data_IF_381927465112
#
_entry.id   IF_381927465112
#
_cell.length_a   1.000
_cell.length_b   1.000
_cell.length_c   1.000
_cell.angle_alpha   90.00
_cell.angle_beta   90.00
_cell.angle_gamma   90.00
#
_symmetry.space_group_name_H-M   'P 1'
#
loop_
_entity.id
_entity.type
_entity.pdbx_description
1 polymer ?
#
# COMPACT_ATOMS: atom_id res chain seq x y z
N UNK A 1 29.86 -21.80 -0.60
CA UNK A 1 28.57 -21.24 -0.68
C UNK A 1 28.94 -19.88 -0.86
N UNK A 2 28.48 -19.41 -1.92
CA UNK A 2 28.60 -17.75 -2.51
C UNK A 2 27.63 -17.32 -2.34
N UNK A 3 27.98 -16.28 -1.34
CA UNK A 3 26.76 -15.43 -0.70
C UNK A 3 26.60 -14.45 -1.75
N UNK A 4 25.78 -14.95 -2.59
CA UNK A 4 25.17 -14.03 -3.43
C UNK A 4 24.72 -12.91 -2.90
N UNK A 5 24.88 -11.80 -3.69
CA UNK A 5 24.87 -10.13 -2.97
C UNK A 5 23.26 -9.80 -2.50
N UNK A 6 22.69 -9.98 -1.40
CA UNK A 6 21.27 -9.38 -1.29
C UNK A 6 20.83 -8.39 -2.56
N UNK A 7 21.76 -7.59 -3.03
CA UNK A 7 21.22 -6.65 -3.43
C UNK A 7 20.17 -6.97 -4.83
N UNK A 8 20.93 -8.35 -5.33
CA UNK A 8 20.04 -8.92 -6.52
C UNK A 8 18.87 -9.46 -6.30
N UNK A 9 18.18 -9.89 -5.17
CA UNK A 9 16.92 -10.49 -5.04
C UNK A 9 15.66 -9.53 -4.83
N UNK A 10 15.73 -8.98 -6.17
CA UNK A 10 14.42 -8.32 -6.40
C UNK A 10 13.23 -9.18 -7.05
N UNK A 11 12.35 -8.86 -6.34
CA UNK A 11 11.00 -9.82 -6.81
C UNK A 11 10.06 -8.80 -7.40
N UNK A 12 9.78 -9.51 -7.92
CA UNK A 12 8.88 -9.02 -9.52
C UNK A 12 7.58 -9.56 -9.40
N UNK A 13 6.61 -9.39 -8.59
CA UNK A 13 5.32 -10.77 -8.59
C UNK A 13 4.29 -9.66 -9.80
N UNK A 14 4.14 -10.37 -10.90
CA UNK A 14 3.73 -9.67 -11.94
C UNK A 14 2.33 -9.19 -11.93
N UNK A 15 1.32 -9.97 -10.97
CA UNK A 15 -0.07 -9.46 -10.51
C UNK A 15 -0.29 -8.19 -9.64
N UNK A 16 1.09 -8.43 -9.01
CA UNK A 16 1.01 -6.69 -8.15
C UNK A 16 1.68 -5.84 -9.02
N UNK A 17 2.39 -6.12 -9.78
CA UNK A 17 2.79 -4.85 -10.96
C UNK A 17 1.49 -4.46 -11.88
N UNK A 18 0.63 -5.81 -12.44
CA UNK A 18 0.05 -5.55 -12.53
C UNK A 18 -1.13 -4.66 -12.34
N UNK A 19 -1.79 -4.61 -11.35
CA UNK A 19 -2.59 -4.64 -10.10
C UNK A 19 -2.27 -2.98 -10.17
N UNK A 20 -1.23 -2.34 -9.84
CA UNK A 20 -0.71 -1.32 -9.46
C UNK A 20 -0.58 -0.22 -10.84
N UNK A 21 -0.32 -0.99 -12.26
CA UNK A 21 -0.35 -0.21 -13.33
C UNK A 21 -1.66 -0.23 -13.77
N UNK A 22 -2.35 -0.89 -13.87
CA UNK A 22 -4.30 -0.97 -13.53
C UNK A 22 -4.44 0.29 -12.75
N UNK A 23 -3.37 0.34 -11.67
CA UNK A 23 -4.60 1.22 -10.65
C UNK A 23 -4.22 2.97 -11.31
N UNK A 24 -2.70 3.11 -11.59
CA UNK A 24 -2.54 3.96 -12.13
C UNK A 24 -2.98 4.48 -12.88
N UNK A 25 -3.29 3.24 -14.29
CA UNK A 25 -3.83 4.15 -15.50
C UNK A 25 -5.23 4.21 -15.36
N UNK A 26 -6.09 3.86 -14.33
CA UNK A 26 -7.48 4.32 -14.03
C UNK A 26 -7.50 5.63 -13.73
N UNK A 27 -6.38 5.96 -12.45
CA UNK A 27 -6.82 6.96 -11.78
C UNK A 27 -5.99 8.18 -12.99
N UNK A 28 -5.00 8.14 -13.61
CA UNK A 28 -4.78 9.38 -14.92
C UNK A 28 -5.87 9.16 -15.75
N UNK A 29 -6.32 8.10 -16.25
CA UNK A 29 -8.04 8.26 -17.33
C UNK A 29 -8.84 9.38 -16.44
N UNK A 30 -8.97 8.99 -15.28
CA UNK A 30 -10.04 9.52 -14.04
C UNK A 30 -9.91 11.29 -14.33
N UNK A 31 -8.59 11.57 -14.14
CA UNK A 31 -7.86 12.88 -13.86
C UNK A 31 -7.97 13.53 -15.11
N UNK A 32 -8.00 12.77 -16.18
CA UNK A 32 -8.39 12.97 -17.77
C UNK A 32 -6.97 13.75 -18.26
N UNK A 33 -5.60 13.13 -17.67
CA UNK A 33 -4.18 13.20 -18.07
C UNK A 33 -3.64 14.63 -17.58
N UNK A 34 -4.50 15.11 -17.23
CA UNK A 34 -3.78 16.25 -16.78
C UNK A 34 -2.97 16.37 -15.33
N UNK A 35 -1.34 16.95 -15.72
CA UNK A 35 -0.60 16.85 -14.73
C UNK A 35 -0.48 18.08 -13.66
N UNK A 36 -1.23 17.55 -12.53
CA UNK A 36 -1.79 18.29 -11.48
C UNK A 36 -0.47 17.63 -10.15
N UNK A 37 -0.65 18.39 -9.13
CA UNK A 37 0.23 17.83 -7.96
C UNK A 37 -0.30 16.69 -7.18
N UNK A 38 -1.61 16.66 -7.33
CA UNK A 38 -2.40 15.40 -7.15
C UNK A 38 -1.85 13.88 -7.50
N UNK A 39 -1.57 14.07 -9.07
CA UNK A 39 -1.04 13.12 -9.86
C UNK A 39 0.90 13.12 -9.66
N UNK A 40 1.03 13.50 -9.32
CA UNK A 40 2.75 13.64 -8.70
C UNK A 40 2.77 12.92 -7.47
N UNK A 41 1.98 13.25 -6.28
CA UNK A 41 1.74 12.33 -4.95
C UNK A 41 1.25 11.13 -5.13
N UNK A 42 0.16 10.53 -6.23
CA UNK A 42 0.13 9.29 -6.43
C UNK A 42 0.69 8.68 -7.01
N UNK A 43 1.49 9.12 -8.55
CA UNK A 43 2.84 8.39 -8.80
C UNK A 43 3.90 7.93 -7.75
N UNK A 44 4.42 8.70 -7.06
CA UNK A 44 5.15 8.57 -5.52
C UNK A 44 4.53 7.60 -5.00
N UNK A 45 3.34 7.62 -4.46
CA UNK A 45 2.57 6.45 -3.54
C UNK A 45 3.13 5.47 -4.53
N UNK A 46 2.84 5.22 -5.58
CA UNK A 46 2.73 3.89 -6.26
C UNK A 46 3.96 3.77 -6.92
N UNK A 47 4.91 4.10 -7.00
CA UNK A 47 6.59 4.19 -7.12
C UNK A 47 7.49 3.69 -5.58
N UNK A 48 6.74 4.36 -4.34
CA UNK A 48 7.00 4.05 -3.12
C UNK A 48 6.53 2.98 -2.78
N UNK A 49 5.42 2.39 -3.17
CA UNK A 49 4.81 0.64 -2.77
C UNK A 49 5.63 0.21 -3.87
N UNK A 50 5.82 0.30 -4.90
CA UNK A 50 6.47 -0.70 -6.19
C UNK A 50 7.99 -1.06 -5.17
N UNK A 51 8.81 -0.28 -4.54
CA UNK A 51 10.06 0.01 -3.85
C UNK A 51 9.92 -1.14 -2.76
N UNK A 52 8.81 -0.67 -1.60
CA UNK A 52 8.96 -1.64 -0.63
C UNK A 52 8.36 -2.82 -0.66
N UNK A 53 7.69 -3.27 -1.94
CA UNK A 53 7.62 -4.57 -1.82
C UNK A 53 8.08 -5.66 -3.11
N UNK A 54 9.28 -4.69 -4.28
CA UNK A 54 9.99 -4.89 -5.21
C UNK A 54 11.70 -5.68 -4.95
N UNK A 55 12.01 -4.08 -3.60
CA UNK A 55 13.19 -4.71 -3.06
C UNK A 55 13.52 -5.38 -2.35
N UNK A 56 14.89 -5.79 -2.05
CA UNK A 56 15.39 -6.63 -1.36
C UNK A 56 14.84 -6.63 0.21
N UNK A 57 14.03 -5.14 0.55
CA UNK A 57 14.27 -4.74 1.63
C UNK A 57 12.58 -5.81 2.42
N UNK A 58 12.08 -6.23 1.23
CA UNK A 58 11.03 -7.06 1.15
C UNK A 58 11.24 -8.82 1.45
N UNK A 59 12.42 -9.14 1.25
CA UNK A 59 12.98 -10.16 0.81
C UNK A 59 13.40 -10.23 2.76
N UNK A 60 14.42 -9.79 2.94
CA UNK A 60 14.81 -9.45 4.25
C UNK A 60 13.96 -9.74 5.27
N UNK A 61 12.63 -8.72 5.42
CA UNK A 61 11.88 -8.49 6.34
C UNK A 61 11.07 -9.94 6.71
N UNK A 62 10.59 -10.94 5.17
CA UNK A 62 9.84 -12.06 4.97
C UNK A 62 10.65 -13.52 5.81
N UNK A 63 12.27 -13.14 5.22
CA UNK A 63 12.47 -14.52 5.74
C UNK A 63 14.12 -14.07 6.54
N UNK A 64 14.60 -13.31 7.28
CA UNK A 64 15.98 -12.76 7.74
C UNK A 64 15.13 -11.54 9.15
N UNK A 65 15.04 -10.71 9.03
CA UNK A 65 14.85 -9.69 10.03
C UNK A 65 13.64 -9.02 10.38
N UNK A 66 13.03 -9.40 10.90
CA UNK A 66 11.81 -8.53 11.91
C UNK A 66 11.88 -7.22 11.62
N UNK A 67 12.92 -6.42 11.57
CA UNK A 67 13.49 -5.06 11.65
C UNK A 67 13.25 -4.48 10.21
N UNK A 68 13.63 -5.09 9.58
CA UNK A 68 13.49 -4.88 8.06
C UNK A 68 12.03 -4.82 7.44
N UNK A 69 10.96 -5.86 7.57
CA UNK A 69 9.80 -6.23 7.91
C UNK A 69 9.18 -4.68 8.62
N UNK A 70 9.26 -4.22 9.58
CA UNK A 70 8.88 -3.45 10.13
C UNK A 70 9.20 -1.60 9.63
N UNK A 71 10.25 -1.50 8.48
CA UNK A 71 10.81 -0.28 8.33
C UNK A 71 9.68 -0.21 6.55
N UNK A 72 9.08 -1.39 6.50
CA UNK A 72 8.87 -1.89 5.13
C UNK A 72 7.49 -0.98 4.84
N UNK A 73 6.90 -1.67 6.41
CA UNK A 73 5.16 -1.68 6.87
C UNK A 73 5.13 -0.11 7.29
N UNK A 74 6.04 0.39 7.75
CA UNK A 74 5.83 1.82 8.36
C UNK A 74 6.28 3.15 7.33
N UNK A 75 6.91 2.31 6.18
CA UNK A 75 7.36 3.71 5.14
C UNK A 75 5.80 3.69 4.10
N UNK A 76 5.09 2.31 4.04
CA UNK A 76 3.40 2.27 3.45
C UNK A 76 2.82 3.10 4.44
N UNK A 77 2.40 2.92 5.65
CA UNK A 77 1.57 3.45 6.38
C UNK A 77 2.02 5.34 6.85
N UNK A 78 2.80 5.17 6.88
CA UNK A 78 3.30 6.80 7.13
C UNK A 78 3.55 7.57 6.06
N UNK A 79 4.09 7.01 4.92
CA UNK A 79 4.47 8.01 3.43
C UNK A 79 3.49 7.53 2.65
N UNK A 80 3.59 6.09 2.23
CA UNK A 80 2.54 5.89 1.16
C UNK A 80 1.09 5.99 1.58
N UNK A 81 0.87 6.02 2.48
CA UNK A 81 -0.50 6.41 2.86
C UNK A 81 -1.22 7.99 2.63
N UNK A 82 -0.46 8.64 3.43
CA UNK A 82 -0.95 10.07 3.39
C UNK A 82 -0.48 10.47 2.18
N UNK A 83 0.51 10.02 0.94
CA UNK A 83 0.66 10.25 -0.44
C UNK A 83 -0.90 10.04 -1.45
N UNK A 84 -1.48 8.61 -0.96
CA UNK A 84 -2.43 8.44 -1.66
C UNK A 84 -3.77 8.97 -1.18
N UNK A 85 -3.87 9.65 0.34
CA UNK A 85 -4.84 10.71 0.56
C UNK A 85 -4.65 11.98 -0.23
N UNK A 86 -3.26 12.46 -0.21
CA UNK A 86 -2.90 13.54 -0.93
C UNK A 86 -3.66 13.69 -2.40
N UNK A 87 -3.07 12.59 -3.15
CA UNK A 87 -3.69 12.27 -4.61
C UNK A 87 -5.02 12.74 -4.58
N UNK A 88 -6.23 12.54 -3.72
CA UNK A 88 -7.46 13.05 -3.71
C UNK A 88 -8.03 14.01 -4.47
N UNK A 89 -8.28 13.80 -5.91
CA UNK A 89 -8.36 15.11 -6.46
C UNK A 89 -9.76 16.15 -6.05
N UNK A 90 -9.63 17.12 -5.82
CA UNK A 90 -10.57 18.31 -5.22
C UNK A 90 -11.90 17.79 -5.89
N UNK A 91 -12.19 17.61 -7.08
CA UNK A 91 -13.35 17.18 -7.88
C UNK A 91 -13.17 15.98 -8.48
N UNK A 92 -14.49 15.07 -7.80
CA UNK A 92 -14.81 13.89 -8.11
C UNK A 92 -14.92 14.06 -9.13
N UNK A 93 -15.11 13.14 -10.24
CA UNK A 93 -15.55 12.99 -11.69
C UNK A 93 -16.83 12.33 -11.60
N UNK A 94 -18.03 12.69 -12.21
CA UNK A 94 -19.34 12.72 -12.26
C UNK A 94 -19.82 11.61 -12.21
N UNK A 95 -19.23 10.53 -12.69
CA UNK A 95 -19.25 8.89 -12.56
C UNK A 95 -19.50 7.97 -11.52
N UNK A 96 -18.73 8.95 -10.13
CA UNK A 96 -18.28 8.54 -8.71
C UNK A 96 -19.33 9.90 -7.66
N UNK A 97 -20.61 10.90 -8.23
CA UNK A 97 -21.00 11.81 -7.21
C UNK A 97 -21.76 11.50 -6.36
N UNK A 98 -22.63 10.49 -7.54
CA UNK A 98 -24.17 9.81 -6.18
C UNK A 98 -23.49 8.55 -5.09
N UNK A 99 -22.67 7.73 -5.28
CA UNK A 99 -22.40 6.97 -4.40
C UNK A 99 -21.05 6.88 -3.41
N UNK A 100 -20.55 7.57 -4.16
CA UNK A 100 -18.88 7.81 -3.16
C UNK A 100 -19.11 9.28 -2.24
N UNK A 101 -20.15 10.07 -2.85
CA UNK A 101 -20.42 11.10 -2.17
C UNK A 101 -20.90 10.87 -0.98
N UNK A 102 -22.21 10.03 -1.02
CA UNK A 102 -22.90 9.70 0.19
C UNK A 102 -21.78 8.69 1.73
N UNK A 103 -20.75 8.40 0.96
CA UNK A 103 -19.98 7.16 1.68
C UNK A 103 -19.17 7.98 2.46
N UNK A 104 -18.79 9.28 1.57
CA UNK A 104 -17.23 10.24 2.04
C UNK A 104 -17.82 11.20 2.77
N UNK A 105 -19.50 11.78 2.42
CA UNK A 105 -20.24 12.57 3.67
C UNK A 105 -20.38 11.80 5.09
N UNK A 106 -20.91 10.43 4.52
CA UNK A 106 -20.82 9.53 6.10
C UNK A 106 -19.41 9.38 7.34
N UNK A 107 -18.61 9.07 6.48
CA UNK A 107 -17.24 9.04 6.83
C UNK A 107 -16.59 10.51 7.38
N UNK A 108 -16.78 11.80 6.48
CA UNK A 108 -16.20 12.82 7.17
C UNK A 108 -17.34 13.39 8.33
N UNK A 109 -18.62 12.94 8.33
CA UNK A 109 -19.14 13.53 9.57
C UNK A 109 -18.96 12.25 10.76
N UNK A 110 -18.51 11.06 10.31
CA UNK A 110 -18.23 10.04 11.53
C UNK A 110 -16.15 10.08 11.46
N UNK A 111 -15.74 11.16 11.73
CA UNK A 111 -14.14 10.87 11.71
C UNK A 111 -13.71 9.89 12.39
N UNK A 112 -14.30 9.41 13.57
CA UNK A 112 -13.74 8.67 14.48
C UNK A 112 -13.90 7.18 14.11
N UNK A 113 -14.84 7.08 13.05
CA UNK A 113 -15.04 6.07 12.62
C UNK A 113 -13.75 5.35 11.64
N UNK A 114 -13.42 6.35 11.16
CA UNK A 114 -12.07 6.13 10.77
C UNK A 114 -10.88 5.68 11.44
N UNK A 115 -10.41 6.61 12.44
CA UNK A 115 -9.91 6.10 13.34
C UNK A 115 -10.00 4.76 14.19
N UNK A 116 -11.15 4.40 14.39
CA UNK A 116 -10.97 3.30 15.01
C UNK A 116 -11.00 2.29 14.11
N UNK A 117 -11.42 2.06 13.45
CA UNK A 117 -11.33 0.96 12.14
C UNK A 117 -9.18 1.11 12.21
N UNK A 118 -8.74 1.66 11.94
CA UNK A 118 -7.20 2.08 11.98
C UNK A 118 -6.67 1.50 13.40
N UNK A 119 -6.85 2.04 14.46
CA UNK A 119 -6.89 1.24 15.64
C UNK A 119 -7.17 -0.06 15.86
N UNK A 120 -8.26 -0.89 15.27
CA UNK A 120 -8.80 -1.94 15.53
C UNK A 120 -8.13 -2.75 14.75
N UNK A 121 -7.66 -2.71 13.19
CA UNK A 121 -6.40 -3.58 12.72
C UNK A 121 -5.64 -2.84 13.13
N UNK A 122 -4.73 -2.37 12.96
CA UNK A 122 -3.95 -2.09 13.90
C UNK A 122 -3.37 -2.90 15.13
N UNK A 123 -4.19 -3.03 16.36
CA UNK A 123 -4.46 -4.10 17.05
C UNK A 123 -4.70 -5.64 17.08
N UNK A 124 -5.43 -5.90 15.83
CA UNK A 124 -5.50 -7.33 15.18
C UNK A 124 -4.52 -7.74 14.71
N UNK A 125 -3.68 -7.13 14.09
CA UNK A 125 -2.38 -7.63 13.42
C UNK A 125 -1.23 -7.34 14.47
N UNK A 126 -0.99 -6.86 15.55
CA UNK A 126 -0.44 -7.03 16.86
C UNK A 126 -0.66 -8.49 17.68
N UNK A 127 -1.57 -8.38 17.60
CA UNK A 127 -1.50 -10.45 18.29
C UNK A 127 -1.10 -11.27 17.78
N UNK A 128 0.20 -11.50 18.44
CA UNK A 128 1.06 -12.47 18.25
C UNK A 128 0.42 -13.98 17.63
N UNK A 129 -0.28 -14.71 18.15
CA UNK A 129 -1.18 -15.51 18.07
C UNK A 129 -1.96 -15.30 15.87
N UNK A 130 -1.89 -14.39 15.34
CA UNK A 130 -2.59 -13.57 14.54
C UNK A 130 -1.10 -13.36 13.46
N UNK A 131 -0.16 -12.86 14.36
CA UNK A 131 1.25 -12.55 13.28
C UNK A 131 1.47 -13.65 12.38
N UNK A 132 1.96 -14.80 13.78
CA UNK A 132 2.87 -15.89 13.58
C UNK A 132 1.75 -16.57 12.51
N UNK A 133 0.67 -17.08 13.07
CA UNK A 133 -0.66 -18.00 11.67
C UNK A 133 0.19 -16.96 10.19
N UNK A 134 0.06 -15.80 10.22
CA UNK A 134 0.62 -15.02 9.26
C UNK A 134 1.78 -15.82 8.55
N UNK A 135 2.39 -15.40 8.89
CA UNK A 135 4.43 -15.56 8.92
C UNK A 135 4.41 -17.54 8.27
N UNK A 136 3.49 -17.82 8.89
CA UNK A 136 4.01 -19.60 9.00
C UNK A 136 3.18 -19.79 7.41
N UNK A 137 1.77 -19.54 7.47
CA UNK A 137 1.17 -19.03 6.02
C UNK A 137 1.98 -19.09 4.79
N UNK A 138 2.48 -17.90 5.28
CA UNK A 138 3.59 -17.39 4.13
C UNK A 138 4.39 -17.95 3.40
N UNK A 139 4.91 -19.02 4.10
CA UNK A 139 6.50 -19.35 4.07
C UNK A 139 5.94 -20.69 3.54
N UNK A 140 4.84 -21.43 4.23
CA UNK A 140 4.13 -22.60 3.08
C UNK A 140 3.91 -22.50 1.99
N UNK A 141 3.52 -21.47 1.19
CA UNK A 141 3.61 -21.09 -0.07
C UNK A 141 4.92 -20.85 -0.85
N UNK A 142 5.74 -20.54 0.03
CA UNK A 142 7.15 -20.45 -1.07
C UNK A 142 8.29 -21.71 -0.99
N UNK A 143 7.79 -23.14 -0.12
CA UNK A 143 8.55 -23.96 -0.47
C UNK A 143 7.97 -25.03 -1.29
#
# INVERSE_FOLDING_TARGET
MEMKPLIYEWHFSPLIILFLAVLLFLYYKLSGFKQTANNIYFALAILLFLLADCSPLHFLGMHYYFSAHMIAHVVLLLICGPLLVLSIPDKTPALFENSLSAFSKLLRKHSWIGWLTGVLVMWFWHIPAIFDASFISMNKVTS
#
